data_IF_120308902183
#
_entry.id   IF_120308902183
#
_cell.length_a   1.000
_cell.length_b   1.000
_cell.length_c   1.000
_cell.angle_alpha   90.00
_cell.angle_beta   90.00
_cell.angle_gamma   90.00
#
_symmetry.space_group_name_H-M   'P 1'
#
loop_
_entity.id
_entity.type
_entity.pdbx_description
1 polymer ?
#
# COMPACT_ATOMS: atom_id res chain seq x y z
N UNK A 1 -16.75 15.20 -6.24
CA UNK A 1 -16.14 14.88 -7.92
C UNK A 1 -14.87 14.03 -7.13
N UNK A 2 -14.02 12.86 -7.59
CA UNK A 2 -13.20 12.07 -7.31
C UNK A 2 -11.96 12.63 -8.39
N UNK A 3 -10.97 12.90 -7.54
CA UNK A 3 -9.49 12.75 -8.45
C UNK A 3 -8.43 12.23 -7.30
N UNK A 4 -7.42 12.36 -8.36
CA UNK A 4 -6.48 11.77 -8.25
C UNK A 4 -4.95 12.54 -7.99
N UNK A 5 -4.05 12.31 -7.00
CA UNK A 5 -2.88 12.92 -7.23
C UNK A 5 -1.70 12.54 -6.77
N UNK A 6 -0.88 12.47 -6.75
CA UNK A 6 0.72 12.38 -6.11
C UNK A 6 0.55 12.62 -5.18
N UNK A 7 1.02 11.92 -3.93
CA UNK A 7 0.75 12.96 -2.16
C UNK A 7 2.40 13.32 -1.89
N UNK A 8 2.21 14.19 -0.96
CA UNK A 8 3.26 15.09 -0.38
C UNK A 8 3.44 14.57 1.05
N UNK A 9 4.08 14.85 1.54
CA UNK A 9 4.43 14.89 3.38
C UNK A 9 3.39 15.87 3.92
N UNK A 10 2.90 17.10 3.39
CA UNK A 10 2.11 17.51 4.15
C UNK A 10 0.62 16.87 3.89
N UNK A 11 0.01 15.98 3.13
CA UNK A 11 -0.69 14.71 3.58
C UNK A 11 -0.65 13.69 4.44
N UNK A 12 0.26 13.97 4.93
CA UNK A 12 0.56 12.47 6.36
C UNK A 12 -0.57 13.28 7.36
N UNK A 13 -1.18 13.91 7.22
CA UNK A 13 -2.00 14.48 8.72
C UNK A 13 -3.44 13.61 7.84
N UNK A 14 -3.91 13.23 6.39
CA UNK A 14 -4.47 12.67 6.44
C UNK A 14 -4.42 11.04 6.88
N UNK A 15 -3.52 10.14 6.78
CA UNK A 15 -3.14 9.16 7.27
C UNK A 15 -3.13 8.99 8.57
N UNK A 16 -3.07 10.01 9.35
CA UNK A 16 -3.60 10.00 11.19
C UNK A 16 -5.28 9.53 11.07
N UNK A 17 -6.04 10.99 10.65
CA UNK A 17 -7.21 10.62 10.40
C UNK A 17 -7.74 9.33 9.70
N UNK A 18 -7.24 8.52 8.95
CA UNK A 18 -7.72 7.81 8.25
C UNK A 18 -7.36 6.20 9.52
N UNK A 19 -6.00 6.31 9.75
CA UNK A 19 -5.83 5.31 10.60
C UNK A 19 -6.50 5.45 12.29
N UNK A 20 -6.84 6.58 12.23
CA UNK A 20 -7.57 6.71 13.78
C UNK A 20 -8.84 6.24 13.57
N UNK A 21 -9.60 6.90 12.68
CA UNK A 21 -11.32 6.48 12.03
C UNK A 21 -11.80 5.35 11.68
N UNK A 22 -11.14 5.15 10.74
CA UNK A 22 -11.58 3.71 9.74
C UNK A 22 -10.90 2.73 10.47
N UNK A 23 -9.95 2.64 11.15
CA UNK A 23 -8.82 1.07 11.43
C UNK A 23 -9.76 0.74 12.97
N UNK A 24 -10.42 -0.54 12.63
CA UNK A 24 -10.76 -1.43 13.71
C UNK A 24 -9.57 -2.04 14.06
N UNK A 25 -8.16 -1.95 13.26
CA UNK A 25 -7.24 -2.67 12.92
C UNK A 25 -5.97 -1.34 13.43
N UNK A 26 -5.83 -0.23 13.78
CA UNK A 26 -4.81 0.51 14.28
C UNK A 26 -3.81 0.06 14.63
N UNK A 27 -4.07 -0.81 16.06
CA UNK A 27 -3.37 -1.42 16.66
C UNK A 27 -2.49 -2.35 15.51
N UNK A 28 -2.75 -3.34 14.34
CA UNK A 28 -2.17 -4.24 13.66
C UNK A 28 -1.23 -3.15 12.55
N UNK A 29 -1.40 -2.02 12.33
CA UNK A 29 -0.79 -1.39 11.23
C UNK A 29 0.77 -0.54 12.51
N UNK A 30 0.33 -0.45 13.83
CA UNK A 30 1.07 0.14 14.32
C UNK A 30 2.15 -1.28 14.42
N UNK A 31 2.02 -2.47 14.77
CA UNK A 31 2.36 -3.47 15.29
C UNK A 31 3.30 -4.01 13.37
N UNK A 32 2.60 -3.55 12.56
CA UNK A 32 3.39 -3.81 11.04
C UNK A 32 4.72 -2.49 11.11
N UNK A 33 4.69 -1.92 12.02
CA UNK A 33 5.81 -0.70 11.75
C UNK A 33 5.23 0.47 11.36
N UNK A 34 4.00 0.54 11.07
CA UNK A 34 3.58 1.98 10.39
C UNK A 34 2.81 3.22 11.25
N UNK A 35 3.37 3.58 12.51
CA UNK A 35 3.47 4.33 12.92
C UNK A 35 3.28 5.73 12.20
N UNK A 36 2.58 6.97 12.44
CA UNK A 36 2.57 8.53 12.04
C UNK A 36 4.10 8.46 12.11
N UNK A 37 4.85 8.59 13.29
CA UNK A 37 6.56 8.69 12.59
C UNK A 37 7.22 8.03 11.70
N UNK A 38 6.85 6.63 11.20
CA UNK A 38 7.17 6.01 10.45
C UNK A 38 6.77 6.35 8.78
N UNK A 39 5.37 6.60 9.01
CA UNK A 39 4.53 7.48 7.48
C UNK A 39 5.55 8.47 7.64
N UNK A 40 5.62 9.58 8.52
CA UNK A 40 6.14 10.93 7.75
C UNK A 40 7.79 10.73 7.46
N UNK A 41 8.44 9.62 7.99
CA UNK A 41 9.78 9.41 7.48
C UNK A 41 10.07 8.41 6.27
N UNK A 42 8.69 7.79 5.61
CA UNK A 42 8.39 7.52 4.92
C UNK A 42 8.60 8.99 3.57
N UNK A 43 7.48 9.59 3.81
CA UNK A 43 7.72 11.22 2.47
C UNK A 43 8.87 11.60 2.73
N UNK A 44 9.81 11.03 3.48
CA UNK A 44 11.29 11.71 3.50
C UNK A 44 12.52 11.19 2.87
N UNK A 45 12.07 10.00 2.56
CA UNK A 45 12.67 8.88 1.65
C UNK A 45 12.85 9.83 -0.50
N UNK A 46 13.94 9.89 -1.09
CA UNK A 46 13.82 9.72 -2.09
C UNK A 46 13.20 8.81 -3.04
N UNK A 47 13.47 7.70 -2.62
CA UNK A 47 12.24 6.75 -3.23
C UNK A 47 10.61 6.81 -3.13
N UNK A 48 10.03 7.57 -1.94
CA UNK A 48 8.86 7.38 -1.86
C UNK A 48 8.42 8.31 -2.86
N UNK A 49 7.42 7.05 -3.95
CA UNK A 49 6.12 7.12 -4.69
C UNK A 49 4.86 7.06 -4.53
N UNK A 50 3.95 7.90 -3.74
CA UNK A 50 2.58 7.91 -3.49
C UNK A 50 2.02 8.06 -3.97
N UNK A 51 0.25 7.86 -3.97
CA UNK A 51 -0.80 8.29 -4.81
C UNK A 51 -2.26 8.35 -4.13
N UNK A 52 -2.72 9.01 -3.60
CA UNK A 52 -4.00 9.36 -3.30
C UNK A 52 -5.30 9.54 -3.96
N UNK A 53 -6.52 9.00 -3.82
CA UNK A 53 -8.16 9.38 -4.65
C UNK A 53 -8.43 10.33 -3.71
N UNK A 54 -9.02 11.40 -3.79
CA UNK A 54 -10.01 12.73 -3.05
C UNK A 54 -10.79 12.47 -3.16
N UNK A 55 -12.45 12.63 -2.33
CA UNK A 55 -13.67 13.28 -2.90
C UNK A 55 -14.00 14.48 -1.69
N UNK A 56 -13.83 15.79 -2.59
CA UNK A 56 -14.12 16.69 -2.11
C UNK A 56 -13.34 17.17 -1.22
N UNK A 57 -11.94 17.00 -1.68
CA UNK A 57 -10.55 17.24 -0.82
C UNK A 57 -9.90 16.61 0.15
N UNK A 58 -11.20 15.72 0.48
CA UNK A 58 -10.87 14.48 1.46
C UNK A 58 -10.12 13.42 1.16
N UNK A 59 -8.91 12.61 1.78
CA UNK A 59 -8.24 11.77 1.13
C UNK A 59 -9.22 10.38 1.31
N UNK A 60 -10.00 9.70 0.34
CA UNK A 60 -10.56 8.39 0.35
C UNK A 60 -9.82 7.00 -0.16
N UNK A 61 -8.24 6.82 -0.43
CA UNK A 61 -7.66 6.09 -0.31
C UNK A 61 -6.21 6.37 -1.07
N UNK A 62 -5.15 5.36 -0.80
CA UNK A 62 -3.68 5.36 -0.70
C UNK A 62 -3.34 4.54 -1.09
N UNK A 63 -2.35 4.57 -2.58
CA UNK A 63 -1.24 3.59 -2.28
C UNK A 63 -0.27 4.26 -2.02
N UNK A 64 0.88 3.58 -0.90
CA UNK A 64 1.96 4.31 -0.25
C UNK A 64 3.10 3.36 -0.19
N UNK A 65 4.18 3.44 -1.14
CA UNK A 65 5.92 2.48 -1.35
C UNK A 65 7.03 3.39 -1.77
N UNK A 66 7.69 2.34 -2.47
CA UNK A 66 9.07 2.98 -2.92
C UNK A 66 9.05 3.01 -4.40
N UNK A 67 9.66 3.53 -4.71
CA UNK A 67 10.26 3.37 -6.50
C UNK A 67 11.44 3.39 -6.26
N UNK A 68 11.86 2.04 -6.84
CA UNK A 68 13.44 1.82 -6.43
C UNK A 68 13.93 1.67 -8.09
N UNK A 69 15.03 2.56 -8.64
CA UNK A 69 15.50 2.22 -9.74
C UNK A 69 16.80 1.63 -9.67
N UNK A 70 16.80 0.24 -11.08
CA UNK A 70 18.40 -0.41 -10.59
C UNK A 70 18.02 -0.72 -12.48
N UNK A 71 19.68 0.16 -12.27
CA UNK A 71 20.14 0.34 -13.65
C UNK A 71 19.22 1.22 -14.42
N UNK A 72 18.50 0.43 -15.77
CA UNK A 72 17.33 0.88 -16.88
C UNK A 72 16.07 0.32 -16.72
N UNK A 73 16.19 -0.42 -15.11
CA UNK A 73 14.91 -0.76 -14.80
C UNK A 73 14.19 -0.42 -13.80
N UNK A 74 13.16 -0.25 -13.33
CA UNK A 74 12.34 0.10 -11.95
C UNK A 74 11.42 -0.96 -11.50
N UNK A 75 11.76 -1.11 -10.09
CA UNK A 75 10.89 -2.12 -9.25
C UNK A 75 9.64 -1.10 -8.34
N UNK A 76 8.73 -1.18 -7.99
CA UNK A 76 7.98 -1.06 -7.08
C UNK A 76 7.58 -1.45 -5.94
N UNK A 77 8.00 -1.22 -4.86
CA UNK A 77 7.40 -1.83 -3.01
C UNK A 77 6.17 -1.08 -3.00
N UNK A 78 5.04 -1.83 -2.54
CA UNK A 78 3.68 -1.45 -2.01
C UNK A 78 3.88 -1.96 -0.50
N UNK A 79 3.93 -0.70 0.13
CA UNK A 79 4.18 -0.85 1.96
C UNK A 79 2.74 -0.80 2.19
N UNK A 80 1.39 0.15 1.66
CA UNK A 80 0.49 -0.19 2.22
C UNK A 80 -0.41 0.45 0.85
N UNK A 81 -1.85 -0.07 0.69
CA UNK A 81 -2.56 0.02 0.28
C UNK A 81 -4.06 -0.08 1.03
N UNK A 82 -4.89 1.11 0.55
CA UNK A 82 -6.06 1.27 1.37
C UNK A 82 -7.26 2.29 0.76
N UNK A 83 -8.55 1.80 1.10
CA UNK A 83 -9.53 2.55 0.62
C UNK A 83 -10.61 2.54 1.72
N UNK A 84 -10.83 3.43 2.58
CA UNK A 84 -11.54 3.47 3.41
C UNK A 84 -13.29 2.93 2.97
N UNK A 85 -13.81 2.48 4.24
CA UNK A 85 -14.77 1.53 3.82
C UNK A 85 -15.85 1.71 2.89
N UNK A 86 -16.75 2.85 2.87
CA UNK A 86 -17.85 3.90 2.32
C UNK A 86 -17.44 3.44 0.92
N UNK A 87 -15.90 3.90 0.31
CA UNK A 87 -15.58 3.54 -1.03
C UNK A 87 -15.02 2.37 -1.51
N UNK A 88 -15.06 1.57 -0.83
CA UNK A 88 -14.69 -0.34 -1.17
C UNK A 88 -15.57 -0.27 -2.28
N UNK A 89 -15.28 -1.49 -3.47
CA UNK A 89 -15.79 -2.05 -4.27
C UNK A 89 -16.53 -1.24 -5.46
N UNK A 90 -15.66 -0.55 -5.24
CA UNK A 90 -15.90 0.96 -6.74
C UNK A 90 -14.25 0.85 -7.33
N UNK A 91 -13.49 -0.28 -6.98
CA UNK A 91 -12.42 -0.05 -8.24
C UNK A 91 -11.16 1.07 -7.59
N UNK A 92 -11.07 1.90 -6.73
CA UNK A 92 -10.39 2.65 -6.50
C UNK A 92 -9.09 1.98 -5.93
N UNK A 93 -8.76 0.98 -5.46
CA UNK A 93 -7.96 -0.12 -5.09
C UNK A 93 -6.75 -0.19 -6.36
N UNK A 94 -7.83 -1.26 -7.39
CA UNK A 94 -6.78 -1.41 -8.41
C UNK A 94 -6.86 -0.10 -9.66
N UNK A 95 -7.13 0.96 -9.28
CA UNK A 95 -6.94 2.64 -10.40
C UNK A 95 -5.90 2.76 -9.30
N UNK A 96 -5.36 2.52 -8.16
CA UNK A 96 -3.73 2.91 -7.41
C UNK A 96 -3.00 2.01 -7.55
N UNK A 97 -2.72 1.01 -8.22
CA UNK A 97 -1.90 0.27 -8.69
C UNK A 97 -1.72 0.56 -10.51
N UNK A 98 -3.03 0.82 -10.79
CA UNK A 98 -2.86 2.01 -12.40
C UNK A 98 -1.98 3.09 -12.48
N UNK A 99 -2.40 3.51 -10.94
CA UNK A 99 -1.38 5.03 -11.06
C UNK A 99 0.50 4.50 -10.99
N UNK A 100 0.69 3.50 -10.42
CA UNK A 100 1.85 2.94 -10.22
C UNK A 100 2.41 2.68 -11.66
N UNK A 101 1.98 1.99 -12.71
CA UNK A 101 2.14 1.19 -13.56
C UNK A 101 1.80 2.29 -14.64
N UNK A 102 1.28 3.50 -14.85
CA UNK A 102 0.93 4.72 -15.88
C UNK A 102 2.26 5.87 -15.50
N UNK A 103 2.82 5.67 -14.21
CA UNK A 103 3.83 6.62 -13.65
C UNK A 103 4.79 5.62 -14.04
N UNK A 104 5.47 5.22 -13.91
CA UNK A 104 6.87 4.37 -13.56
C UNK A 104 7.14 3.95 -15.07
N UNK A 105 8.26 4.59 -15.11
CA UNK A 105 8.87 4.22 -16.75
C UNK A 105 9.59 2.73 -16.48
N UNK A 106 9.84 1.63 -17.53
CA UNK A 106 11.10 0.93 -17.29
C UNK A 106 10.43 -0.05 -16.08
N UNK A 107 9.02 -0.26 -15.47
CA UNK A 107 8.54 -1.28 -14.52
C UNK A 107 8.95 -2.66 -14.83
N UNK A 108 9.34 -2.70 -14.07
CA UNK A 108 9.63 -4.59 -14.13
C UNK A 108 8.98 -5.67 -13.30
N UNK A 109 8.59 -5.07 -12.26
CA UNK A 109 8.09 -5.38 -10.84
C UNK A 109 7.62 -4.57 -9.80
N UNK A 110 6.29 -4.93 -10.02
CA UNK A 110 5.24 -4.40 -8.34
C UNK A 110 5.41 -6.20 -7.52
N UNK A 111 6.23 -5.42 -6.18
CA UNK A 111 5.94 -6.46 -4.74
C UNK A 111 5.29 -6.06 -3.70
N UNK A 112 4.78 -6.53 -2.77
CA UNK A 112 4.72 -6.70 -1.37
C UNK A 112 4.57 -8.26 -1.13
N UNK A 113 4.51 -7.50 0.27
CA UNK A 113 4.74 -8.79 1.50
C UNK A 113 2.72 -8.33 2.46
N UNK A 114 1.91 -9.58 2.29
CA UNK A 114 0.44 -9.25 3.11
C UNK A 114 0.63 -10.48 3.92
N UNK A 115 0.03 -10.47 4.70
CA UNK A 115 -0.06 -11.42 6.23
C UNK A 115 -0.87 -12.42 5.38
N UNK A 116 -0.94 -14.07 5.65
CA UNK A 116 -1.49 -15.15 5.25
C UNK A 116 -2.88 -14.68 5.67
N UNK A 117 -3.37 -14.30 7.04
CA UNK A 117 -4.51 -14.22 7.39
C UNK A 117 -5.37 -12.85 6.82
N UNK A 118 -4.72 -12.04 5.76
CA UNK A 118 -5.28 -10.91 5.04
C UNK A 118 -6.02 -11.49 4.10
N UNK A 119 -7.27 -12.52 3.72
CA UNK A 119 -7.81 -13.45 2.30
C UNK A 119 -8.20 -12.52 1.63
N UNK A 120 -8.58 -11.18 2.22
CA UNK A 120 -9.30 -10.39 1.17
C UNK A 120 -7.93 -9.28 0.19
N UNK A 121 -6.93 -9.07 1.01
CA UNK A 121 -5.88 -8.41 0.04
C UNK A 121 -5.27 -9.68 -0.08
N UNK A 122 -5.18 -10.63 -0.44
CA UNK A 122 -4.63 -11.98 -0.95
C UNK A 122 -5.51 -11.93 -2.35
N UNK A 123 -6.64 -11.69 -1.97
CA UNK A 123 -7.66 -12.29 -3.47
C UNK A 123 -7.91 -10.95 -4.30
N UNK A 124 -7.57 -9.61 -3.80
CA UNK A 124 -7.85 -8.44 -4.59
C UNK A 124 -5.92 -8.17 -5.38
N UNK A 125 -4.65 -8.87 -4.87
CA UNK A 125 -3.48 -9.04 -5.48
C UNK A 125 -3.46 -10.20 -6.36
N UNK A 126 -4.30 -11.38 -6.43
CA UNK A 126 -4.60 -12.57 -6.95
C UNK A 126 -5.34 -12.41 -8.66
N UNK A 127 -6.33 -10.85 -7.93
CA UNK A 127 -7.11 -10.75 -9.25
C UNK A 127 -6.17 -9.17 -10.20
N UNK A 128 -5.50 -8.47 -9.43
CA UNK A 128 -4.59 -8.14 -10.15
C UNK A 128 -3.65 -8.60 -10.64
N UNK A 129 -3.23 -9.59 -10.83
CA UNK A 129 -2.31 -10.35 -11.70
C UNK A 129 -0.90 -10.86 -10.72
N UNK A 130 -0.83 -10.20 -9.56
CA UNK A 130 -0.11 -10.79 -8.68
C UNK A 130 0.01 -12.65 -8.40
N UNK A 131 1.15 -12.35 -8.16
CA UNK A 131 1.76 -13.97 -7.39
C UNK A 131 2.24 -14.18 -6.67
N UNK A 132 1.76 -15.70 -5.60
CA UNK A 132 2.86 -15.55 -4.85
C UNK A 132 4.25 -15.89 -5.20
N UNK A 133 5.51 -15.60 -4.60
CA UNK A 133 7.01 -15.72 -4.86
C UNK A 133 7.39 -16.43 -3.66
N UNK A 134 7.29 -16.07 -2.60
CA UNK A 134 7.87 -16.78 -1.31
C UNK A 134 7.02 -16.67 -0.12
N UNK A 135 7.53 -17.19 0.83
CA UNK A 135 6.59 -17.59 1.90
C UNK A 135 7.51 -16.72 3.59
N UNK A 136 7.12 -16.19 3.73
CA UNK A 136 8.29 -15.85 5.34
C UNK A 136 7.71 -15.73 6.88
N UNK A 137 8.13 -16.59 7.27
CA UNK A 137 7.51 -17.86 7.89
C UNK A 137 7.27 -17.04 9.65
N UNK A 138 6.54 -16.71 10.62
CA UNK A 138 6.21 -16.34 11.49
C UNK A 138 6.95 -14.74 11.74
N UNK A 139 6.54 -13.92 10.44
CA UNK A 139 6.86 -12.59 10.28
C UNK A 139 5.97 -12.02 11.14
N UNK A 140 4.82 -11.77 10.94
CA UNK A 140 3.84 -10.99 11.85
C UNK A 140 2.96 -11.40 12.95
N UNK A 141 3.63 -10.44 13.84
CA UNK A 141 2.90 -10.75 15.35
C UNK A 141 1.46 -10.26 15.33
N UNK A 142 0.54 -10.93 15.86
CA UNK A 142 -1.05 -10.01 16.27
C UNK A 142 -1.61 -10.93 16.71
N UNK A 143 -2.25 -10.15 18.38
CA UNK A 143 -3.05 -10.71 18.91
C UNK A 143 -1.85 -11.88 19.91
N UNK A 144 -0.66 -11.39 20.12
CA UNK A 144 -0.02 -12.80 20.27
C UNK A 144 0.40 -13.97 19.38
N UNK A 145 -0.58 -14.05 18.39
CA UNK A 145 -0.24 -15.26 17.14
C UNK A 145 0.76 -14.52 16.28
N UNK A 146 1.61 -15.53 16.01
CA UNK A 146 2.33 -15.48 14.48
C UNK A 146 1.46 -15.64 13.46
N UNK A 147 1.94 -14.83 12.31
CA UNK A 147 1.60 -15.26 10.78
C UNK A 147 2.63 -15.20 10.05
N UNK A 148 2.22 -16.14 9.23
CA UNK A 148 3.63 -16.03 8.10
C UNK A 148 2.78 -14.76 6.75
N UNK A 149 3.93 -14.33 6.10
CA UNK A 149 3.94 -13.54 5.33
C UNK A 149 4.09 -14.25 3.74
N UNK A 150 3.19 -13.19 3.24
CA UNK A 150 3.12 -13.75 1.79
C UNK A 150 4.25 -12.82 1.04
N UNK A 151 5.20 -13.46 -0.18
CA UNK A 151 5.74 -11.76 -0.86
C UNK A 151 4.87 -12.36 -1.95
N UNK A 152 4.20 -11.38 -2.58
CA UNK A 152 3.68 -11.34 -3.98
C UNK A 152 4.09 -10.35 -4.75
N UNK A 153 4.65 -10.88 -5.93
CA UNK A 153 4.83 -9.84 -7.12
C UNK A 153 3.72 -10.17 -8.37
N UNK A 154 4.10 -8.80 -9.15
CA UNK A 154 3.36 -8.71 -10.48
C UNK A 154 4.75 -8.43 -11.22
N UNK A 155 4.84 -9.20 -12.31
CA UNK A 155 5.76 -8.97 -13.38
C UNK A 155 5.48 -8.21 -14.58
N UNK A 156 6.84 -7.57 -15.51
CA UNK A 156 6.05 -6.75 -16.31
C UNK A 156 6.80 -6.69 -17.87
#
# INVERSE_FOLDING_TARGET
>A
MIHSRKLEKKDSKYFEYLISEDLLNYQEYIDQGWSLKEINNQFDKSTNLSYGFFYNDFMVSFIFGDLINIEKNAEYEIHLIYVIKNFRDKGLGSKLIKKIEENCHHLTKIYLEVSEINLKGISFYQKMGFKKIYTRKSYYSYQNKKADAFLMAKLY
#
